data_IF_349509410713
#
_entry.id   IF_349509410713
#
_cell.length_a   1.000
_cell.length_b   1.000
_cell.length_c   1.000
_cell.angle_alpha   90.00
_cell.angle_beta   90.00
_cell.angle_gamma   90.00
#
_symmetry.space_group_name_H-M   'P 1'
#
loop_
_entity.id
_entity.type
_entity.pdbx_description
1 polymer ?
#
# COMPACT_ATOMS: atom_id res chain seq x y z
N UNK A 1 -10.79 -11.56 33.89
CA UNK A 1 -11.36 -10.27 33.95
C UNK A 1 -10.26 -9.40 34.43
N UNK A 2 -10.00 -8.59 33.98
CA UNK A 2 -8.46 -7.82 34.12
C UNK A 2 -8.67 -6.88 35.22
N UNK A 3 -8.11 -6.93 36.74
CA UNK A 3 -8.36 -6.18 37.89
C UNK A 3 -6.41 -4.97 38.00
N UNK A 4 -6.90 -3.81 38.22
CA UNK A 4 -6.29 -2.68 38.59
C UNK A 4 -5.87 -2.77 39.85
N UNK A 5 -4.76 -2.81 40.15
CA UNK A 5 -4.34 -2.53 41.28
C UNK A 5 -3.92 -0.70 41.60
N UNK A 6 -5.20 -0.31 42.69
CA UNK A 6 -5.44 1.04 43.31
C UNK A 6 -4.92 0.84 44.72
N UNK A 7 -4.45 2.21 45.13
CA UNK A 7 -4.07 2.85 46.51
C UNK A 7 -5.13 3.59 46.55
N UNK A 8 -5.83 3.08 48.44
CA UNK A 8 -6.28 3.88 48.64
C UNK A 8 -6.56 5.13 49.25
N UNK A 9 -6.46 6.61 49.34
CA UNK A 9 -6.09 7.96 49.04
C UNK A 9 -6.23 7.96 51.03
N UNK A 10 -6.86 7.35 51.52
CA UNK A 10 -6.85 7.57 53.30
C UNK A 10 -5.80 6.67 53.89
N UNK A 11 -5.65 5.70 54.00
CA UNK A 11 -4.83 4.83 54.52
C UNK A 11 -3.43 4.04 53.44
N UNK A 12 -3.70 4.16 52.42
CA UNK A 12 -1.98 3.93 51.53
C UNK A 12 -2.61 2.26 51.06
N UNK A 13 -3.25 1.39 51.57
CA UNK A 13 -3.82 0.50 51.37
C UNK A 13 -3.44 -0.15 49.61
N UNK A 14 -2.93 -1.33 49.47
CA UNK A 14 -2.90 -1.31 48.00
C UNK A 14 -3.98 -2.34 47.72
N UNK A 15 -5.39 -1.88 46.87
CA UNK A 15 -6.73 -3.17 47.00
C UNK A 15 -6.63 -3.77 45.22
N UNK A 16 -6.61 -4.25 44.54
CA UNK A 16 -7.02 -5.41 43.24
C UNK A 16 -8.25 -4.92 43.06
N UNK A 17 -9.03 -3.99 42.83
CA UNK A 17 -10.23 -3.29 42.27
C UNK A 17 -10.46 -4.29 40.73
N UNK A 18 -11.68 -4.90 40.64
CA UNK A 18 -12.19 -5.40 39.47
C UNK A 18 -13.13 -4.53 38.40
N UNK A 19 -13.41 -3.26 38.87
CA UNK A 19 -14.53 -2.15 38.05
C UNK A 19 -13.49 -0.81 38.37
N UNK A 20 -12.91 -0.71 36.89
CA UNK A 20 -11.95 1.02 36.66
C UNK A 20 -13.07 2.07 37.31
N UNK A 21 -14.37 1.88 37.15
CA UNK A 21 -15.28 2.98 37.32
C UNK A 21 -16.24 2.89 38.54
N UNK A 22 -16.26 3.73 39.71
CA UNK A 22 -17.24 3.87 40.49
C UNK A 22 -17.01 4.11 42.05
N UNK A 23 -17.96 3.77 42.79
CA UNK A 23 -17.98 4.39 44.37
C UNK A 23 -16.85 2.83 44.56
N UNK A 24 -15.69 2.52 45.32
CA UNK A 24 -15.29 1.51 46.30
C UNK A 24 -15.06 2.24 47.49
N UNK A 25 -15.09 1.00 48.61
CA UNK A 25 -14.97 1.24 49.78
C UNK A 25 -13.87 1.19 50.25
N UNK A 26 -12.90 0.78 50.96
CA UNK A 26 -11.60 0.51 51.13
C UNK A 26 -12.00 -0.95 52.57
N UNK A 27 -11.20 -2.02 52.53
CA UNK A 27 -11.75 -3.11 53.15
C UNK A 27 -10.66 -3.01 54.05
N UNK A 28 -9.96 -2.02 54.08
CA UNK A 28 -9.01 -1.75 55.34
C UNK A 28 -9.52 -0.66 56.45
N UNK A 29 -9.87 0.31 55.45
CA UNK A 29 -10.03 1.34 56.80
C UNK A 29 -11.53 1.97 56.80
N UNK A 30 -12.58 1.37 55.63
CA UNK A 30 -13.68 1.50 55.41
C UNK A 30 -14.32 3.27 54.71
N UNK A 31 -13.39 3.54 54.61
CA UNK A 31 -13.31 4.62 53.24
C UNK A 31 -13.90 4.56 52.05
N UNK A 32 -14.86 5.78 51.66
CA UNK A 32 -15.59 5.20 50.37
C UNK A 32 -14.82 6.19 49.38
N UNK A 33 -14.10 6.09 48.03
CA UNK A 33 -13.36 7.02 47.29
C UNK A 33 -13.75 6.91 45.67
N UNK A 34 -14.05 7.68 45.02
CA UNK A 34 -14.49 7.27 43.70
C UNK A 34 -13.50 7.19 43.01
N UNK A 35 -13.14 5.81 42.13
CA UNK A 35 -12.54 5.53 41.41
C UNK A 35 -12.68 6.13 39.82
N UNK A 36 -11.41 6.93 39.18
CA UNK A 36 -11.81 7.47 37.73
C UNK A 36 -10.75 6.80 37.49
N UNK A 37 -10.76 5.61 36.61
CA UNK A 37 -9.49 5.22 35.91
C UNK A 37 -9.72 6.02 34.38
N UNK A 38 -9.00 6.97 34.30
CA UNK A 38 -9.06 7.36 32.88
C UNK A 38 -8.19 6.32 32.22
N UNK A 39 -9.07 5.35 31.56
CA UNK A 39 -8.76 4.73 30.59
C UNK A 39 -8.24 5.33 29.99
N UNK A 40 -6.89 5.97 29.82
CA UNK A 40 -5.93 6.06 28.70
C UNK A 40 -6.29 4.79 27.42
N UNK A 41 -7.37 5.76 26.68
CA UNK A 41 -7.20 5.02 25.54
C UNK A 41 -5.73 5.32 24.79
N UNK A 42 -5.27 4.72 24.84
CA UNK A 42 -3.89 4.76 23.79
C UNK A 42 -4.87 4.42 22.66
N UNK A 43 -5.32 4.89 21.79
CA UNK A 43 -5.35 5.27 20.68
C UNK A 43 -4.38 5.26 20.29
N UNK A 44 -4.10 3.90 19.59
CA UNK A 44 -3.15 3.30 18.94
C UNK A 44 -4.08 3.95 17.68
N UNK A 45 -3.19 6.03 17.46
CA UNK A 45 -3.53 6.13 16.21
C UNK A 45 -2.32 5.34 15.65
N UNK A 46 -2.57 4.24 15.05
CA UNK A 46 -2.25 4.01 13.38
C UNK A 46 -2.30 5.70 12.91
N UNK A 47 -1.28 6.73 13.09
CA UNK A 47 -1.24 7.74 11.77
C UNK A 47 -0.07 6.55 11.11
N UNK A 48 -0.33 5.88 9.78
CA UNK A 48 0.38 6.26 9.28
C UNK A 48 0.89 7.48 8.72
N UNK A 49 2.01 7.95 9.16
CA UNK A 49 2.73 8.96 9.17
C UNK A 49 2.70 9.49 7.72
N UNK A 50 1.92 9.38 7.32
CA UNK A 50 1.73 10.02 5.95
C UNK A 50 1.99 11.51 5.40
N UNK A 51 3.86 11.94 5.83
CA UNK A 51 4.30 12.55 5.72
C UNK A 51 3.90 13.37 4.18
N UNK A 52 3.25 14.66 3.94
CA UNK A 52 2.95 15.37 2.60
C UNK A 52 4.27 14.69 1.00
N UNK A 53 5.21 14.34 1.70
CA UNK A 53 6.29 14.44 1.33
C UNK A 53 6.34 12.28 0.86
N UNK A 54 5.74 11.46 1.12
CA UNK A 54 5.86 10.16 0.95
C UNK A 54 4.42 10.32 -0.28
N UNK A 55 3.88 11.14 -0.30
CA UNK A 55 2.21 11.07 -1.23
C UNK A 55 2.67 11.45 -2.55
N UNK A 56 3.76 12.61 -2.82
CA UNK A 56 4.51 13.16 -3.75
C UNK A 56 5.55 11.97 -4.79
N UNK A 57 6.10 11.04 -3.48
CA UNK A 57 7.01 10.17 -4.00
C UNK A 57 5.97 9.26 -4.67
N UNK A 58 5.10 8.37 -4.11
CA UNK A 58 3.96 7.59 -4.66
C UNK A 58 3.41 8.29 -5.96
N UNK A 59 3.16 9.61 -6.14
CA UNK A 59 2.39 9.69 -7.08
C UNK A 59 3.15 9.75 -7.99
N UNK A 60 4.90 10.32 -7.81
CA UNK A 60 5.87 10.51 -8.80
C UNK A 60 6.11 9.34 -9.76
N UNK A 61 6.28 7.77 -8.47
CA UNK A 61 6.07 6.27 -8.98
C UNK A 61 5.11 5.95 -9.91
N UNK A 62 3.94 6.03 -9.70
CA UNK A 62 2.52 5.95 -10.46
C UNK A 62 2.70 6.65 -11.69
N UNK A 63 3.26 8.11 -11.80
CA UNK A 63 3.02 8.34 -13.25
C UNK A 63 4.25 7.79 -14.32
N UNK A 64 5.30 7.64 -13.35
CA UNK A 64 6.71 7.33 -14.53
C UNK A 64 6.19 5.84 -14.63
N UNK A 65 5.56 4.59 -13.37
CA UNK A 65 5.37 3.51 -14.19
C UNK A 65 4.13 3.64 -15.33
N UNK A 66 2.94 4.29 -15.42
CA UNK A 66 1.86 4.52 -16.39
C UNK A 66 2.57 4.55 -17.82
N UNK A 67 3.66 5.76 -17.60
CA UNK A 67 4.51 6.38 -18.74
C UNK A 67 4.99 5.07 -19.88
N UNK A 68 5.91 4.81 -18.93
CA UNK A 68 6.88 3.21 -19.36
C UNK A 68 5.76 2.34 -20.28
N UNK A 69 4.65 2.15 -19.23
CA UNK A 69 3.64 1.08 -19.49
C UNK A 69 2.81 1.76 -20.97
N UNK A 70 2.96 2.72 -21.29
CA UNK A 70 2.24 3.38 -22.37
C UNK A 70 3.54 3.19 -23.72
N UNK A 71 4.61 3.45 -22.94
CA UNK A 71 5.50 3.41 -24.17
C UNK A 71 5.97 2.10 -24.80
N UNK A 72 5.85 1.24 -23.44
CA UNK A 72 5.84 -0.06 -24.29
C UNK A 72 5.06 -1.10 -25.08
N UNK A 73 3.56 -0.38 -25.05
CA UNK A 73 2.33 -0.94 -25.77
C UNK A 73 2.27 -0.59 -26.93
N UNK A 74 3.04 1.01 -26.91
CA UNK A 74 2.56 1.67 -28.14
C UNK A 74 3.85 1.31 -29.21
N UNK A 75 5.43 0.88 -28.47
CA UNK A 75 6.34 0.66 -28.75
C UNK A 75 6.46 -0.91 -29.16
N UNK A 76 5.68 -1.95 -29.10
CA UNK A 76 5.17 -3.45 -28.88
C UNK A 76 4.22 -3.07 -30.29
N UNK A 77 3.28 -2.26 -30.56
CA UNK A 77 2.30 -2.08 -31.34
C UNK A 77 2.76 -1.90 -33.10
N UNK A 78 3.89 -1.01 -32.98
CA UNK A 78 4.70 -0.21 -34.13
C UNK A 78 5.55 -1.79 -34.38
N UNK A 79 6.73 -2.24 -33.28
CA UNK A 79 7.37 -3.26 -34.28
C UNK A 79 6.69 -4.67 -34.68
N UNK A 80 5.13 -4.69 -34.11
CA UNK A 80 4.12 -5.73 -34.72
C UNK A 80 4.02 -5.56 -36.13
N UNK A 81 3.65 -4.14 -36.45
CA UNK A 81 3.29 -3.18 -37.62
C UNK A 81 4.03 -3.72 -38.93
N UNK A 82 5.67 -3.40 -38.22
CA UNK A 82 6.70 -3.41 -38.98
C UNK A 82 7.08 -5.05 -39.45
N UNK A 83 6.72 -6.10 -38.79
CA UNK A 83 6.98 -7.54 -38.43
C UNK A 83 6.18 -8.07 -40.00
N UNK A 84 4.56 -7.55 -39.48
CA UNK A 84 3.40 -7.78 -40.60
C UNK A 84 3.97 -7.08 -42.28
N UNK A 85 4.58 -5.95 -42.24
CA UNK A 85 4.39 -5.22 -43.46
C UNK A 85 5.31 -6.27 -44.56
N UNK A 86 6.81 -6.73 -43.90
CA UNK A 86 8.01 -7.62 -44.37
C UNK A 86 6.94 -8.78 -44.97
N UNK A 87 6.16 -9.65 -44.77
CA UNK A 87 5.62 -10.62 -45.11
C UNK A 87 4.85 -10.54 -46.39
N UNK A 88 4.66 -9.40 -47.04
CA UNK A 88 3.89 -9.21 -48.32
C UNK A 88 4.47 -8.44 -49.66
N UNK A 89 5.69 -8.77 -49.66
CA UNK A 89 6.66 -8.61 -50.43
C UNK A 89 6.21 -9.73 -51.92
N UNK A 90 5.39 -9.51 -52.42
CA UNK A 90 5.50 -10.62 -53.67
C UNK A 90 6.76 -11.09 -54.30
N UNK A 91 7.22 -12.40 -54.87
CA UNK A 91 8.16 -12.61 -55.38
C UNK A 91 8.60 -11.68 -56.84
N UNK A 92 9.85 -11.09 -57.00
CA UNK A 92 9.75 -10.00 -57.77
C UNK A 92 9.80 -11.45 -58.94
N UNK A 93 8.78 -11.55 -59.84
CA UNK A 93 9.43 -12.39 -61.38
C UNK A 93 9.90 -11.50 -62.29
N UNK A 94 11.59 -11.46 -62.22
CA UNK A 94 12.36 -11.09 -62.94
C UNK A 94 11.93 -11.49 -64.00
N UNK A 95 11.57 -10.65 -65.67
CA UNK A 95 11.32 -11.29 -66.54
C UNK A 95 13.00 -11.67 -66.87
N UNK A 96 12.58 -13.30 -67.66
CA UNK A 96 14.39 -13.96 -68.23
C UNK A 96 13.75 -13.48 -69.73
N UNK A 97 14.65 -11.68 -70.32
CA UNK A 97 14.83 -11.61 -71.66
C UNK A 97 15.17 -12.80 -72.28
N UNK A 98 14.44 -13.51 -73.56
CA UNK A 98 15.14 -14.86 -74.43
C UNK A 98 16.35 -14.07 -75.35
N UNK A 99 17.41 -14.60 -74.28
CA UNK A 99 18.69 -14.29 -74.91
C UNK A 99 18.65 -14.94 -76.46
N UNK A 100 18.80 -14.77 -77.65
CA UNK A 100 18.99 -14.86 -79.38
C UNK A 100 19.93 -15.22 -79.41
N UNK A 101 20.08 -16.45 -80.06
CA UNK A 101 21.77 -17.04 -79.90
C UNK A 101 21.53 -16.71 -81.67
N UNK A 102 22.94 -16.42 -82.56
CA UNK A 102 23.34 -15.94 -83.41
C UNK A 102 23.77 -17.43 -84.27
N UNK A 103 23.18 -18.55 -85.23
CA UNK A 103 24.10 -19.04 -86.08
C UNK A 103 24.60 -18.63 -86.98
N UNK A 104 26.13 -19.05 -86.82
CA UNK A 104 26.96 -19.06 -87.98
C UNK A 104 27.66 -20.31 -88.14
#
# INVERSE_FOLDING_TARGET
>A
MASVALKCPSCGATESVAAPHGMQICEFCGTRYQVQVHVVQQHVTETPDETPEQARQWLNLGIILTLLFVAAVVGFGIMIGLLSSVKDRPPSHRNLAPYNTPRH
#
